data_IF_286266566190
#
_entry.id   IF_286266566190
#
_cell.length_a   1.000
_cell.length_b   1.000
_cell.length_c   1.000
_cell.angle_alpha   90.00
_cell.angle_beta   90.00
_cell.angle_gamma   90.00
#
_symmetry.space_group_name_H-M   'P 1'
#
loop_
_entity.id
_entity.type
_entity.pdbx_description
1 polymer ?
#
# COMPACT_ATOMS: atom_id res chain seq x y z
N UNK A 1 -17.67 -6.90 -21.36
CA UNK A 1 -16.34 -6.93 -20.47
C UNK A 1 -16.24 -5.74 -19.89
N UNK A 2 -17.10 -5.71 -18.61
CA UNK A 2 -16.78 -4.96 -17.49
C UNK A 2 -15.57 -4.43 -17.52
N UNK A 3 -14.92 -3.33 -18.06
CA UNK A 3 -13.42 -2.58 -17.78
C UNK A 3 -13.32 -2.79 -16.03
N UNK A 4 -12.88 -3.25 -15.39
CA UNK A 4 -12.09 -3.19 -13.53
C UNK A 4 -10.85 -2.08 -14.09
N UNK A 5 -11.33 -0.72 -13.32
CA UNK A 5 -10.23 -0.20 -13.43
C UNK A 5 -9.25 -0.35 -12.31
N UNK A 6 -8.02 -0.60 -13.38
CA UNK A 6 -7.25 -0.90 -11.98
C UNK A 6 -7.19 0.39 -10.70
N UNK A 7 -6.60 -0.14 -9.68
CA UNK A 7 -6.97 0.78 -8.37
C UNK A 7 -5.75 1.23 -8.31
N UNK A 8 -5.17 2.53 -7.90
CA UNK A 8 -4.38 2.95 -7.57
C UNK A 8 -3.64 2.54 -5.72
N UNK A 9 -2.98 2.03 -5.89
CA UNK A 9 -1.93 1.64 -4.91
C UNK A 9 -1.17 2.99 -4.11
N UNK A 10 -1.20 2.98 -2.73
CA UNK A 10 0.10 3.68 -1.87
C UNK A 10 0.05 3.79 -0.64
N UNK A 11 1.48 3.59 -0.40
CA UNK A 11 2.07 3.17 0.88
C UNK A 11 1.16 4.00 2.04
N UNK A 12 0.41 3.82 3.30
CA UNK A 12 0.56 4.79 4.50
C UNK A 12 1.37 5.15 4.67
N UNK A 13 1.35 6.40 4.96
CA UNK A 13 2.89 7.57 5.95
C UNK A 13 2.10 8.25 7.42
N UNK A 14 2.95 8.24 7.93
CA UNK A 14 3.00 9.16 8.81
C UNK A 14 3.31 7.87 10.53
N UNK A 15 3.03 7.83 11.62
CA UNK A 15 2.94 7.30 12.55
C UNK A 15 1.43 6.31 13.17
N UNK A 16 0.67 6.52 12.56
CA UNK A 16 -0.55 5.74 12.65
C UNK A 16 -0.86 4.96 11.90
N UNK A 17 -1.20 3.47 12.52
CA UNK A 17 -0.94 2.19 12.21
C UNK A 17 -2.52 1.80 11.84
N UNK A 18 -2.17 0.96 10.35
CA UNK A 18 -3.57 0.34 9.68
C UNK A 18 -3.17 -1.06 10.40
N UNK A 19 -2.57 -1.64 10.40
CA UNK A 19 -2.25 -3.08 11.15
C UNK A 19 -2.10 -3.45 12.73
N UNK A 20 -2.08 -4.22 13.18
CA UNK A 20 -2.01 -4.22 14.75
C UNK A 20 -0.50 -4.34 15.21
N UNK A 21 0.51 -3.80 14.58
CA UNK A 21 1.68 -3.82 15.02
C UNK A 21 2.99 -3.49 14.00
N UNK A 22 3.96 -2.96 13.72
CA UNK A 22 4.90 -1.71 13.14
C UNK A 22 5.40 -3.57 12.55
N UNK A 23 5.56 -4.95 12.47
CA UNK A 23 6.15 -6.17 11.49
C UNK A 23 5.09 -5.86 10.83
N UNK A 24 3.83 -6.43 11.05
CA UNK A 24 2.61 -6.03 9.89
C UNK A 24 2.56 -5.01 9.00
N UNK A 25 2.72 -3.78 9.73
CA UNK A 25 2.34 -2.86 9.31
C UNK A 25 3.71 -2.54 8.01
N UNK A 26 4.96 -2.65 8.33
CA UNK A 26 6.47 -2.47 7.62
C UNK A 26 6.17 -3.39 6.38
N UNK A 27 5.84 -4.48 6.49
CA UNK A 27 5.23 -5.26 5.18
C UNK A 27 3.83 -5.24 4.68
N UNK A 28 3.49 -4.26 5.01
CA UNK A 28 2.19 -3.79 3.97
C UNK A 28 2.89 -2.42 3.63
N UNK A 29 3.60 -1.75 4.37
CA UNK A 29 3.82 -0.40 3.62
C UNK A 29 4.93 -0.82 2.45
N UNK A 30 6.07 -2.08 2.58
CA UNK A 30 7.05 -2.27 1.44
C UNK A 30 5.92 -2.88 0.27
N UNK A 31 4.99 -3.72 0.72
CA UNK A 31 4.25 -4.28 -0.65
C UNK A 31 3.59 -2.89 -1.01
N UNK A 32 2.87 -2.03 -0.51
CA UNK A 32 2.02 -1.16 -0.78
C UNK A 32 2.78 -0.13 -1.94
N UNK A 33 3.99 0.09 -1.33
CA UNK A 33 5.20 1.02 -2.04
C UNK A 33 5.61 0.38 -3.17
N UNK A 34 5.98 -0.71 -3.44
CA UNK A 34 6.42 -1.73 -4.60
C UNK A 34 5.61 -1.47 -5.86
N UNK A 35 3.85 -1.42 -5.41
CA UNK A 35 2.30 -1.29 -6.00
C UNK A 35 2.35 0.26 -6.65
N UNK A 36 3.16 1.15 -5.62
CA UNK A 36 2.85 2.55 -6.03
C UNK A 36 3.17 3.52 -7.55
N UNK A 37 2.24 3.70 -8.27
CA UNK A 37 2.33 4.19 -9.54
C UNK A 37 3.45 4.99 -9.85
N UNK A 38 3.89 5.70 -8.61
CA UNK A 38 5.46 6.80 -8.95
C UNK A 38 6.49 6.15 -8.65
N UNK A 39 6.56 4.71 -8.19
CA UNK A 39 7.84 3.78 -8.03
C UNK A 39 7.94 2.96 -9.00
N UNK A 40 6.92 2.10 -8.91
CA UNK A 40 6.85 1.31 -10.29
C UNK A 40 7.01 1.37 -11.61
#
# INVERSE_FOLDING_TARGET
MSQKKARTIRAPRGDRLSCKGWVQEAALRMLMNNLDPEVA
#
